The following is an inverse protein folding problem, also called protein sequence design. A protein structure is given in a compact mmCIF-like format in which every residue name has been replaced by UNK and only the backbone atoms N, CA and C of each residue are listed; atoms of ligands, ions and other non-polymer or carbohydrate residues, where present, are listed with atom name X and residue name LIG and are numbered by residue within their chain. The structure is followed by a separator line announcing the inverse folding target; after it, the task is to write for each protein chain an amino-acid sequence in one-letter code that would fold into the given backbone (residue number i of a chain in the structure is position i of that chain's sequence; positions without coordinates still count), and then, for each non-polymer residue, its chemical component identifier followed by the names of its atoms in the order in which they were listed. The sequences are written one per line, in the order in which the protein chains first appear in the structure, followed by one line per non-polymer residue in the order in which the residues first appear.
data_IF_780819818466
#
_entry.id   IF_780819818466
#
_cell.length_a   1.000
_cell.length_b   1.000
_cell.length_c   1.000
_cell.angle_alpha   90.00
_cell.angle_beta   90.00
_cell.angle_gamma   90.00
#
_symmetry.space_group_name_H-M   'P 1'
#
loop_
_entity.id
_entity.type
_entity.pdbx_description
1 polymer ?
#
# COMPACT_ATOMS: atom_id res chain seq x y z
N UNK A 1 -16.01 3.00 -17.14
CA UNK A 1 -16.86 1.86 -16.63
C UNK A 1 -18.60 2.75 -17.50
N UNK A 2 -18.75 3.46 -16.43
CA UNK A 2 -19.76 4.21 -17.02
C UNK A 2 -20.20 4.65 -18.12
N UNK A 3 -19.09 5.06 -19.03
CA UNK A 3 -19.03 5.06 -20.40
C UNK A 3 -19.70 4.07 -21.24
N UNK A 4 -19.83 2.83 -20.39
CA UNK A 4 -20.06 1.34 -20.57
C UNK A 4 -21.53 1.12 -20.61
N UNK A 5 -21.98 1.70 -19.72
CA UNK A 5 -23.42 1.50 -18.93
C UNK A 5 -23.63 0.82 -17.67
N UNK A 6 -22.15 0.66 -17.22
CA UNK A 6 -22.08 0.35 -15.43
C UNK A 6 -22.15 1.55 -14.16
N UNK A 7 -23.44 0.41 -13.73
CA UNK A 7 -23.55 1.79 -12.65
C UNK A 7 -22.52 1.47 -11.35
N UNK A 8 -21.54 2.69 -10.83
CA UNK A 8 -20.89 2.15 -10.19
C UNK A 8 -20.71 2.54 -8.75
N UNK A 9 -20.35 2.21 -7.63
CA UNK A 9 -20.39 2.78 -6.37
C UNK A 9 -19.19 2.41 -5.61
N UNK A 10 -18.87 2.81 -4.96
CA UNK A 10 -17.78 3.02 -3.89
C UNK A 10 -18.09 3.00 -2.36
N UNK A 11 -17.45 2.34 -1.16
CA UNK A 11 -17.62 2.17 -0.22
C UNK A 11 -16.14 2.25 0.65
N UNK A 12 -16.26 3.41 1.24
CA UNK A 12 -14.71 3.64 2.09
C UNK A 12 -15.21 4.64 3.61
N UNK A 13 -13.95 4.88 4.46
CA UNK A 13 -14.17 4.96 5.66
C UNK A 13 -13.71 6.89 5.29
N UNK A 14 -14.05 7.34 4.50
CA UNK A 14 -13.77 8.63 4.36
C UNK A 14 -14.16 9.33 2.67
N UNK A 15 -14.59 10.66 2.51
CA UNK A 15 -15.08 11.27 1.15
C UNK A 15 -13.84 11.22 0.26
N UNK A 16 -13.83 10.80 -0.78
CA UNK A 16 -13.08 11.05 -1.69
C UNK A 16 -13.24 12.12 -2.74
N UNK A 17 -14.35 12.28 -2.67
CA UNK A 17 -14.86 13.14 -4.05
C UNK A 17 -15.12 11.94 -5.21
N UNK A 18 -15.35 12.45 -6.05
CA UNK A 18 -15.24 11.97 -7.79
C UNK A 18 -16.43 12.31 -8.39
N UNK A 19 -16.24 12.68 -9.47
CA UNK A 19 -17.68 12.66 -10.26
C UNK A 19 -17.44 11.24 -11.15
N UNK A 20 -18.51 10.74 -11.29
CA UNK A 20 -19.14 9.66 -12.03
C UNK A 20 -19.21 8.52 -11.03
N UNK A 21 -19.04 8.47 -9.85
CA UNK A 21 -19.63 7.63 -8.94
C UNK A 21 -20.58 7.56 -7.58
N UNK A 22 -21.05 6.75 -7.24
CA UNK A 22 -22.17 7.12 -6.08
C UNK A 22 -21.32 6.42 -4.89
N UNK A 23 -21.04 7.56 -4.35
CA UNK A 23 -20.44 7.04 -2.71
C UNK A 23 -20.95 6.76 -1.72
N UNK A 24 -20.36 5.54 -1.11
CA UNK A 24 -20.75 5.26 0.46
C UNK A 24 -19.92 5.23 1.35
N UNK A 25 -19.94 6.14 2.52
CA UNK A 25 -19.27 6.21 3.82
C UNK A 25 -19.87 5.78 4.73
N UNK A 26 -18.67 5.10 5.98
CA UNK A 26 -19.01 4.27 7.06
C UNK A 26 -18.07 4.48 7.69
N UNK A 27 -18.37 4.76 9.07
CA UNK A 27 -17.68 5.09 11.05
C UNK A 27 -16.55 4.25 10.82
N UNK A 28 -16.97 3.16 10.66
CA UNK A 28 -15.94 2.09 10.84
C UNK A 28 -16.10 0.64 10.62
N UNK A 29 -15.38 -0.54 11.28
CA UNK A 29 -15.81 -1.53 10.95
C UNK A 29 -17.04 -2.39 11.44
N UNK A 30 -17.92 -1.77 12.39
CA UNK A 30 -19.16 -2.20 13.05
C UNK A 30 -20.54 -1.63 12.28
N UNK A 31 -20.29 -0.77 11.37
CA UNK A 31 -20.83 -0.23 10.23
C UNK A 31 -21.16 -0.72 8.88
N UNK A 32 -19.25 -1.55 8.93
CA UNK A 32 -19.14 -1.64 7.13
C UNK A 32 -20.37 -3.00 6.53
N UNK A 33 -20.97 -3.48 6.86
CA UNK A 33 -21.46 -5.09 6.42
C UNK A 33 -22.71 -4.26 6.36
N UNK A 34 -22.99 -3.39 6.94
CA UNK A 34 -24.60 -2.77 7.04
C UNK A 34 -24.21 -1.43 5.59
N UNK A 35 -23.67 -0.71 5.49
CA UNK A 35 -23.41 -0.34 4.50
C UNK A 35 -22.92 -0.92 3.03
N UNK A 36 -21.59 -2.36 3.29
CA UNK A 36 -21.79 -3.25 2.34
C UNK A 36 -23.21 -3.26 1.07
N UNK A 37 -23.93 -3.75 2.15
CA UNK A 37 -25.20 -4.44 1.73
C UNK A 37 -25.96 -3.28 1.00
N UNK A 38 -26.64 -1.90 1.58
CA UNK A 38 -26.65 -1.08 1.10
C UNK A 38 -26.20 -0.76 -0.24
N UNK A 39 -25.06 -0.70 -0.19
CA UNK A 39 -24.33 -0.46 -1.68
C UNK A 39 -24.97 -1.20 -2.73
N UNK A 40 -24.69 -2.59 -2.50
CA UNK A 40 -24.92 -3.12 -3.66
C UNK A 40 -26.61 -3.77 -3.52
N UNK A 41 -27.58 -3.33 -3.07
CA UNK A 41 -28.45 -3.18 -3.58
C UNK A 41 -29.23 -2.22 -3.99
N UNK A 42 -28.61 -0.76 -4.06
CA UNK A 42 -28.53 0.27 -4.41
C UNK A 42 -28.05 0.24 -5.68
N UNK A 43 -26.98 -0.75 -6.06
CA UNK A 43 -27.01 -0.39 -7.31
C UNK A 43 -27.58 -1.19 -8.41
N UNK A 44 -27.69 -0.39 -9.91
CA UNK A 44 -27.73 -1.10 -10.85
C UNK A 44 -27.43 -2.45 -11.53
N UNK A 45 -27.78 -2.71 -12.72
CA UNK A 45 -27.71 -3.97 -13.44
C UNK A 45 -27.32 -3.16 -15.23
N UNK A 46 -25.51 -3.38 -15.30
CA UNK A 46 -24.84 -4.49 -14.50
C UNK A 46 -24.00 -3.25 -13.51
N UNK A 47 -23.77 -3.43 -12.73
CA UNK A 47 -23.20 -2.78 -11.51
C UNK A 47 -21.68 -3.17 -10.96
N UNK A 48 -21.12 -2.02 -10.70
CA UNK A 48 -20.00 -2.39 -10.02
C UNK A 48 -19.89 -2.13 -8.71
N UNK A 49 -19.58 -2.59 -7.40
CA UNK A 49 -19.45 -1.69 -6.26
C UNK A 49 -17.97 -2.39 -5.55
N UNK A 50 -16.96 -1.05 -5.36
CA UNK A 50 -15.65 -1.18 -4.88
C UNK A 50 -15.88 -0.97 -3.42
N UNK A 51 -15.32 -2.02 -2.29
CA UNK A 51 -15.47 -1.77 -1.03
C UNK A 51 -14.22 -1.63 -0.62
N UNK A 52 -13.51 -0.41 -0.19
CA UNK A 52 -11.93 0.16 0.51
C UNK A 52 -12.14 -0.66 2.44
N UNK A 53 -11.55 -1.39 2.52
CA UNK A 53 -10.90 -1.86 4.26
C UNK A 53 -9.90 -1.13 4.99
N UNK A 54 -9.03 -0.34 5.25
CA UNK A 54 -8.27 0.19 6.12
C UNK A 54 -7.82 -0.64 6.78
N UNK A 55 -8.54 -0.89 7.70
CA UNK A 55 -8.48 -1.12 9.09
C UNK A 55 -7.19 -2.22 9.60
N UNK A 56 -7.52 -3.39 8.46
CA UNK A 56 -5.88 -4.18 8.59
C UNK A 56 -4.56 -3.40 8.60
N UNK A 57 -4.03 -2.92 7.73
CA UNK A 57 -3.56 -2.06 7.61
C UNK A 57 -3.08 -0.98 8.34
N UNK A 58 -3.84 -0.14 9.07
CA UNK A 58 -3.86 0.64 10.38
C UNK A 58 -2.92 -0.43 11.57
N UNK A 59 -4.15 -1.04 11.56
CA UNK A 59 -2.95 -2.32 12.98
C UNK A 59 -2.06 -2.63 12.56
N UNK A 60 -1.54 -3.16 11.56
CA UNK A 60 -0.70 -3.86 11.05
C UNK A 60 0.63 -2.87 11.04
N UNK A 61 0.53 -1.68 10.82
CA UNK A 61 1.26 -0.73 11.44
C UNK A 61 1.33 -0.47 12.83
N UNK A 62 0.70 -0.32 13.42
CA UNK A 62 0.76 -0.15 14.67
C UNK A 62 1.57 -1.67 15.92
N UNK A 63 1.01 -2.46 15.72
CA UNK A 63 0.99 -3.76 16.28
C UNK A 63 1.92 -4.83 15.42
N UNK A 64 1.94 -4.96 14.39
CA UNK A 64 2.52 -6.13 14.01
C UNK A 64 1.12 -6.88 13.18
N UNK A 65 2.08 -7.63 12.41
CA UNK A 65 0.89 -9.03 11.39
C UNK A 65 1.01 -9.91 13.00
N UNK A 66 1.76 -10.22 13.87
CA UNK A 66 1.68 -11.58 14.97
C UNK A 66 0.87 -11.18 16.20
N UNK A 67 0.63 -9.82 16.07
CA UNK A 67 -0.10 -9.08 17.52
C UNK A 67 -1.78 -9.64 17.22
N UNK A 68 -2.25 -9.75 18.66
CA UNK A 68 -3.73 -10.13 18.68
C UNK A 68 -4.61 -9.02 18.00
N UNK A 69 -4.56 -8.15 18.33
CA UNK A 69 -5.14 -6.57 17.09
C UNK A 69 -5.43 -7.47 15.67
N UNK A 70 -4.49 -7.66 15.14
CA UNK A 70 -4.46 -8.17 13.80
C UNK A 70 -5.24 -9.16 13.11
N UNK A 71 -5.29 -9.94 14.36
CA UNK A 71 -6.24 -11.34 13.92
C UNK A 71 -7.38 -10.79 14.13
N UNK A 72 -7.35 -10.13 15.47
CA UNK A 72 -9.20 -9.75 15.69
C UNK A 72 -9.71 -9.13 14.66
N UNK A 73 -9.26 -7.65 13.96
CA UNK A 73 -9.79 -7.41 12.83
C UNK A 73 -10.02 -7.95 11.43
N UNK A 74 -9.08 -8.70 11.26
CA UNK A 74 -9.45 -9.58 10.13
C UNK A 74 -10.42 -10.63 10.33
N UNK A 75 -10.79 -10.82 11.19
CA UNK A 75 -11.90 -12.06 11.75
C UNK A 75 -13.10 -10.79 11.76
N UNK A 76 -12.97 -9.70 12.22
CA UNK A 76 -14.04 -8.55 12.04
C UNK A 76 -14.83 -8.33 10.88
N UNK A 77 -13.61 -7.81 9.71
CA UNK A 77 -13.48 -7.71 8.53
C UNK A 77 -14.52 -8.71 7.94
N UNK A 78 -13.35 -9.98 8.08
CA UNK A 78 -14.60 -11.33 7.42
C UNK A 78 -16.07 -11.32 7.87
N UNK A 79 -16.28 -11.32 8.91
CA UNK A 79 -17.52 -11.24 9.73
C UNK A 79 -18.56 -10.21 9.03
N UNK A 80 -18.31 -9.06 9.15
CA UNK A 80 -18.91 -7.75 8.43
C UNK A 80 -19.22 -8.17 7.06
N UNK A 81 -18.04 -8.64 6.16
CA UNK A 81 -18.30 -9.24 4.92
C UNK A 81 -19.52 -10.18 4.70
N UNK A 82 -19.14 -11.10 5.68
CA UNK A 82 -20.27 -12.24 5.60
C UNK A 82 -21.81 -11.67 5.63
N UNK A 83 -22.08 -10.89 7.16
CA UNK A 83 -23.19 -10.80 7.59
C UNK A 83 -23.89 -9.91 6.56
N UNK A 84 -22.89 -8.53 5.42
CA UNK A 84 -23.10 -8.26 4.66
C UNK A 84 -24.01 -9.10 3.18
N UNK A 85 -23.32 -10.19 2.95
CA UNK A 85 -23.83 -10.82 2.34
C UNK A 85 -25.01 -11.70 2.49
N UNK A 86 -25.32 -11.77 3.78
CA UNK A 86 -26.34 -12.81 4.29
C UNK A 86 -27.82 -11.42 3.83
N UNK A 87 -27.50 -10.03 3.93
CA UNK A 87 -28.46 -9.37 3.54
C UNK A 87 -29.15 -9.14 2.64
N UNK A 88 -28.57 -8.87 1.34
CA UNK A 88 -28.54 -9.26 0.23
C UNK A 88 -29.82 -10.13 -0.61
N UNK A 89 -30.65 -9.76 -1.12
CA UNK A 89 -31.76 -10.79 -1.58
C UNK A 89 -30.81 -11.97 -2.85
N UNK A 90 -31.85 -12.87 -2.41
CA UNK A 90 -31.52 -14.51 -3.28
C UNK A 90 -31.03 -14.19 -4.87
N UNK A 91 -31.84 -13.19 -5.63
CA UNK A 91 -31.46 -12.82 -6.66
C UNK A 91 -30.49 -11.96 -7.39
N UNK A 92 -30.42 -11.01 -6.01
CA UNK A 92 -28.71 -10.36 -6.32
C UNK A 92 -27.55 -11.16 -6.13
N UNK A 93 -27.67 -11.71 -4.96
CA UNK A 93 -26.61 -12.90 -4.56
C UNK A 93 -26.22 -13.36 -5.63
N UNK A 94 -27.05 -14.11 -6.42
CA UNK A 94 -26.54 -15.35 -7.62
C UNK A 94 -26.27 -14.50 -8.86
N UNK A 95 -26.33 -13.34 -8.84
CA UNK A 95 -25.88 -12.56 -9.84
C UNK A 95 -24.43 -11.83 -9.54
N UNK A 96 -23.96 -12.00 -8.60
CA UNK A 96 -22.69 -10.93 -8.24
C UNK A 96 -22.13 -11.97 -7.62
N UNK A 97 -21.10 -11.62 -8.39
CA UNK A 97 -19.15 -11.87 -8.23
C UNK A 97 -18.45 -11.00 -6.83
N UNK A 98 -18.45 -12.16 -5.52
CA UNK A 98 -17.44 -10.98 -4.61
C UNK A 98 -16.15 -11.36 -4.97
N UNK A 99 -14.84 -10.43 -5.44
CA UNK A 99 -13.66 -10.44 -5.51
C UNK A 99 -13.13 -10.02 -4.03
N UNK A 100 -11.93 -10.48 -3.23
CA UNK A 100 -11.44 -10.07 -2.33
C UNK A 100 -9.99 -9.92 -2.59
N UNK A 101 -9.17 -9.05 -2.55
CA UNK A 101 -7.89 -9.05 -2.56
C UNK A 101 -7.60 -7.91 -1.59
N UNK A 102 -5.99 -7.66 -1.70
CA UNK A 102 -5.92 -6.64 -1.20
C UNK A 102 -4.30 -6.28 -1.70
N UNK A 103 -3.81 -5.28 -2.00
CA UNK A 103 -2.66 -4.21 -3.11
C UNK A 103 -1.57 -4.59 -2.39
N UNK A 104 -1.18 -4.84 -0.89
CA UNK A 104 0.16 -5.58 -0.58
C UNK A 104 -0.16 -6.23 0.71
N UNK A 105 0.61 -6.82 1.89
CA UNK A 105 1.08 -7.20 3.10
C UNK A 105 2.14 -6.38 3.85
N UNK A 106 2.34 -6.77 4.70
CA UNK A 106 3.88 -6.83 5.61
C UNK A 106 4.32 -7.26 5.92
N UNK A 107 5.56 -6.75 6.61
CA UNK A 107 6.81 -7.08 7.16
C UNK A 107 6.73 -7.21 8.38
N UNK A 108 6.94 -7.44 9.90
CA UNK A 108 7.50 -7.16 10.92
C UNK A 108 8.94 -6.23 11.25
N UNK A 109 8.80 -5.25 11.46
CA UNK A 109 10.14 -4.92 11.47
C UNK A 109 10.51 -4.34 12.98
N UNK A 110 11.61 -4.32 13.49
CA UNK A 110 12.13 -4.00 15.03
C UNK A 110 12.45 -2.10 14.65
N UNK A 111 11.47 -2.04 15.31
CA UNK A 111 11.49 0.04 15.14
C UNK A 111 13.10 0.24 15.29
N UNK A 112 13.51 -0.20 16.46
CA UNK A 112 14.95 0.16 16.81
C UNK A 112 15.88 -0.36 16.36
N UNK A 113 15.98 -0.90 15.36
CA UNK A 113 16.96 -1.94 14.90
C UNK A 113 17.15 -1.54 13.40
N UNK A 114 15.88 -0.19 12.54
CA UNK A 114 15.76 -0.13 11.63
C UNK A 114 16.84 1.01 11.02
N UNK A 115 17.47 0.89 9.81
CA UNK A 115 18.45 1.23 9.31
C UNK A 115 18.36 3.30 9.48
N UNK A 116 18.56 3.73 10.05
CA UNK A 116 18.45 5.53 10.03
C UNK A 116 19.53 5.70 8.84
N UNK A 117 18.81 6.35 7.71
CA UNK A 117 19.96 7.02 6.49
C UNK A 117 20.18 8.31 6.51
N UNK A 118 19.10 9.03 7.30
CA UNK A 118 19.59 10.57 7.81
C UNK A 118 20.55 10.66 8.75
N UNK A 119 21.17 10.00 9.76
CA UNK A 119 22.44 10.02 10.37
C UNK A 119 23.46 9.37 9.40
N UNK A 120 23.47 8.79 7.91
CA UNK A 120 24.49 7.79 7.46
C UNK A 120 25.00 9.56 6.75
N UNK A 121 26.12 10.52 6.78
CA UNK A 121 26.59 10.98 6.44
C UNK A 121 27.50 11.18 4.86
N UNK A 122 27.76 9.43 4.76
CA UNK A 122 28.27 8.92 3.49
C UNK A 122 26.85 9.26 2.23
N UNK A 123 25.99 9.11 2.91
CA UNK A 123 24.72 8.73 1.90
C UNK A 123 23.78 10.31 1.32
N UNK A 124 23.48 10.75 3.20
CA UNK A 124 23.38 12.29 2.76
C UNK A 124 23.89 12.99 2.41
N UNK A 125 25.39 13.43 2.39
CA UNK A 125 26.35 14.27 1.89
C UNK A 125 26.38 13.93 0.58
N UNK A 126 25.66 13.09 -0.04
CA UNK A 126 25.61 12.99 -1.79
C UNK A 126 24.34 12.81 -1.58
N UNK A 127 23.55 13.34 -1.61
CA UNK A 127 21.99 13.88 -1.97
C UNK A 127 22.44 15.07 -2.85
N UNK A 128 21.43 15.08 -3.51
CA UNK A 128 21.51 16.72 -4.71
C UNK A 128 21.19 17.83 -3.92
N UNK A 129 21.24 19.03 -4.20
CA UNK A 129 20.53 20.01 -3.30
C UNK A 129 19.62 20.48 -4.10
N UNK A 130 18.27 21.68 -3.72
CA UNK A 130 17.71 22.49 -4.18
C UNK A 130 18.96 23.98 -4.18
N UNK A 131 18.16 24.80 -4.93
CA UNK A 131 19.30 25.78 -5.16
C UNK A 131 19.54 27.08 -3.72
N UNK A 132 18.54 26.60 -2.60
CA UNK A 132 19.07 27.21 -1.37
C UNK A 132 20.23 26.49 -0.19
N UNK A 133 20.44 25.36 -1.42
CA UNK A 133 21.55 24.56 -0.73
C UNK A 133 20.88 23.82 0.59
N UNK A 134 19.56 23.18 0.31
CA UNK A 134 18.57 22.33 1.22
C UNK A 134 19.15 20.93 0.28
N UNK A 135 19.30 19.42 1.29
CA UNK A 135 19.18 18.69 0.32
C UNK A 135 17.62 18.00 -0.15
N UNK A 136 17.63 17.25 -1.22
CA UNK A 136 16.85 16.82 -1.97
C UNK A 136 16.25 15.63 -1.15
N UNK A 137 14.96 15.95 -0.37
CA UNK A 137 14.64 14.78 0.59
C UNK A 137 14.34 13.44 0.11
N UNK A 138 14.88 12.29 0.39
CA UNK A 138 14.59 11.26 0.35
C UNK A 138 12.98 10.70 -0.02
N UNK A 139 13.01 9.71 -0.81
CA UNK A 139 11.18 9.51 -1.44
C UNK A 139 10.91 7.87 -1.27
N UNK A 140 9.82 7.60 -1.34
CA UNK A 140 9.49 6.18 -1.28
C UNK A 140 8.88 6.20 0.36
N UNK A 141 9.11 4.42 0.33
CA UNK A 141 8.93 4.53 1.75
C UNK A 141 10.17 3.67 2.30
N UNK A 142 10.06 3.55 3.48
CA UNK A 142 11.31 2.54 4.45
C UNK A 142 11.44 1.35 4.16
N UNK A 143 10.76 0.96 3.12
CA UNK A 143 10.98 -0.42 2.36
C UNK A 143 11.35 -0.37 1.02
N UNK A 144 11.37 0.86 0.30
CA UNK A 144 11.57 1.70 -0.96
C UNK A 144 12.49 2.78 -1.23
N UNK A 145 13.57 3.35 -0.76
CA UNK A 145 14.05 4.61 -0.35
C UNK A 145 15.10 4.58 -1.54
N UNK A 146 14.15 5.71 -2.42
CA UNK A 146 14.48 6.72 -3.26
C UNK A 146 15.14 7.49 -2.96
N UNK A 147 16.82 7.50 -3.50
CA UNK A 147 17.85 8.34 -3.29
C UNK A 147 17.68 9.49 -4.19
N UNK A 148 18.18 10.44 -4.73
CA UNK A 148 18.34 11.70 -5.11
C UNK A 148 19.51 11.79 -5.44
N UNK A 149 20.50 11.73 -5.83
CA UNK A 149 21.87 11.71 -5.90
C UNK A 149 22.78 12.55 -6.77
N UNK A 150 23.84 12.93 -6.53
CA UNK A 150 24.88 14.18 -7.23
C UNK A 150 24.93 12.82 -8.37
N UNK A 151 25.45 13.51 -9.68
CA UNK A 151 25.88 13.11 -10.89
C UNK A 151 26.96 12.43 -10.73
N UNK A 152 27.42 11.10 -10.32
CA UNK A 152 28.51 10.16 -10.00
C UNK A 152 28.75 9.70 -8.89
N UNK A 153 27.90 10.20 -8.13
CA UNK A 153 28.17 9.75 -6.17
C UNK A 153 27.29 8.30 -6.18
N UNK A 154 26.67 7.68 -7.27
CA UNK A 154 26.14 6.71 -6.81
C UNK A 154 26.77 5.21 -5.93
N UNK A 155 28.16 5.35 -6.75
CA UNK A 155 29.17 4.12 -6.39
C UNK A 155 29.69 4.56 -4.55
N UNK A 156 29.32 5.62 -4.09
CA UNK A 156 29.82 6.11 -3.06
C UNK A 156 28.61 5.78 -1.91
N UNK A 157 27.48 5.79 -2.35
CA UNK A 157 26.52 5.85 -1.99
C UNK A 157 26.27 4.39 -1.69
N UNK A 158 26.50 3.63 -2.72
CA UNK A 158 26.76 1.99 -2.62
C UNK A 158 27.47 1.50 -1.38
N UNK A 159 28.70 1.91 -1.23
CA UNK A 159 29.44 1.57 -0.56
C UNK A 159 29.02 1.66 0.35
N UNK A 160 28.77 3.04 0.54
CA UNK A 160 28.15 3.53 2.16
C UNK A 160 26.70 2.32 2.91
N UNK A 161 26.38 1.62 2.37
CA UNK A 161 25.47 0.84 2.17
C UNK A 161 25.72 -0.43 1.98
N UNK A 162 26.83 -1.10 1.65
CA UNK A 162 27.31 -2.53 1.88
C UNK A 162 27.06 -3.65 3.02
N UNK A 163 27.49 -2.50 4.04
CA UNK A 163 26.92 -3.15 5.33
C UNK A 163 26.28 -3.40 6.19
N UNK A 164 25.25 -2.85 5.52
CA UNK A 164 23.79 -2.39 6.01
C UNK A 164 22.61 -4.07 5.44
N UNK A 165 23.70 -5.48 4.88
CA UNK A 165 22.51 -6.13 3.99
C UNK A 165 21.20 -5.00 3.08
N UNK A 166 21.52 -3.72 2.63
CA UNK A 166 20.27 -3.32 1.83
C UNK A 166 20.68 -3.63 0.19
N UNK A 167 19.74 -4.09 -0.50
CA UNK A 167 19.64 -4.52 -1.61
C UNK A 167 19.68 -2.35 -2.23
N UNK A 168 20.45 -2.51 -3.46
CA UNK A 168 20.41 -1.35 -4.48
C UNK A 168 20.10 -1.53 -5.69
N UNK A 169 19.80 -0.64 -6.15
CA UNK A 169 19.08 -1.00 -7.87
C UNK A 169 19.58 0.94 -8.07
N UNK A 170 20.17 0.71 -9.19
CA UNK A 170 19.90 2.06 -9.72
C UNK A 170 19.04 2.49 -10.61
N UNK A 171 18.56 3.15 -11.27
CA UNK A 171 17.45 3.83 -11.77
C UNK A 171 17.02 2.81 -13.18
N UNK A 172 17.78 2.71 -13.85
CA UNK A 172 18.40 1.82 -14.91
C UNK A 172 18.35 0.46 -14.55
N UNK A 173 18.87 -0.49 -13.37
CA UNK A 173 18.80 -2.12 -13.01
C UNK A 173 17.26 -2.11 -12.94
N UNK A 174 16.57 -1.03 -12.26
CA UNK A 174 14.92 -1.32 -11.46
C UNK A 174 14.11 -1.71 -12.59
N UNK A 175 14.28 -0.51 -13.92
CA UNK A 175 13.21 -0.82 -15.28
C UNK A 175 13.87 -1.93 -15.73
N UNK A 176 15.05 -2.23 -15.97
CA UNK A 176 15.90 -3.41 -16.74
C UNK A 176 15.03 -4.93 -16.20
N UNK A 177 14.43 -5.13 -14.63
CA UNK A 177 14.06 -5.82 -14.04
C UNK A 177 12.77 -5.97 -13.98
N UNK A 178 11.83 -4.78 -14.46
CA UNK A 178 10.65 -4.37 -14.34
C UNK A 178 9.83 -4.55 -13.07
N UNK A 179 10.69 -3.77 -12.14
CA UNK A 179 9.96 -3.65 -10.93
C UNK A 179 9.08 -2.82 -10.58
N UNK A 180 8.95 -1.86 -11.83
CA UNK A 180 7.55 -1.15 -11.61
C UNK A 180 6.93 -1.19 -13.13
N UNK A 181 6.79 -2.24 -13.24
CA UNK A 181 5.79 -2.89 -13.96
C UNK A 181 6.62 -2.79 -15.74
N UNK A 182 6.13 -3.47 -16.90
CA UNK A 182 6.90 -3.85 -18.31
C UNK A 182 6.33 -2.68 -18.95
N UNK A 183 5.61 -1.28 -18.32
CA UNK A 183 5.66 -0.32 -19.50
C UNK A 183 6.32 0.38 -19.69
N UNK A 184 6.60 0.86 -20.83
CA UNK A 184 7.42 2.48 -21.41
C UNK A 184 7.53 3.35 -20.09
N UNK A 185 8.37 3.78 -19.27
CA UNK A 185 9.04 4.72 -18.51
C UNK A 185 8.16 6.26 -18.69
N UNK A 186 7.41 6.41 -18.07
CA UNK A 186 6.82 8.38 -18.70
C UNK A 186 7.71 8.72 -17.63
N UNK A 187 7.92 10.16 -18.23
CA UNK A 187 8.46 11.05 -18.00
C UNK A 187 7.93 11.90 -16.24
N UNK A 188 7.09 11.55 -16.02
CA UNK A 188 6.61 11.69 -14.29
C UNK A 188 7.36 10.36 -13.86
N UNK A 189 7.15 9.08 -14.64
CA UNK A 189 8.28 8.27 -13.30
C UNK A 189 9.24 8.54 -13.25
N UNK A 190 10.24 8.95 -14.48
CA UNK A 190 11.78 8.97 -14.32
C UNK A 190 11.93 10.28 -13.21
N UNK A 191 10.89 11.12 -13.57
CA UNK A 191 11.30 12.45 -12.28
C UNK A 191 11.42 12.20 -10.84
N UNK A 192 10.45 11.35 -10.43
CA UNK A 192 10.18 10.68 -9.01
C UNK A 192 11.02 9.25 -8.65
N UNK A 193 10.99 8.43 -9.74
CA UNK A 193 12.26 7.14 -9.53
C UNK A 193 13.83 7.91 -9.12
N UNK A 194 14.28 7.30 -8.11
CA UNK A 194 15.48 8.13 -7.43
C UNK A 194 16.66 7.67 -8.38
N UNK A 195 17.96 7.90 -8.11
CA UNK A 195 18.92 7.67 -8.84
C UNK A 195 19.49 6.49 -8.11
N UNK A 196 19.35 5.81 -6.76
CA UNK A 196 19.51 4.66 -6.30
C UNK A 196 17.91 4.62 -5.27
N UNK A 197 17.80 3.30 -5.58
CA UNK A 197 16.60 3.00 -4.50
C UNK A 197 17.35 1.96 -3.67
N UNK A 198 16.88 2.02 -2.48
CA UNK A 198 17.36 1.42 -1.24
C UNK A 198 16.45 0.38 -0.90
N UNK A 199 16.41 -0.84 -0.63
CA UNK A 199 15.11 -1.93 -0.17
C UNK A 199 16.06 -2.74 0.98
N UNK A 200 15.40 -3.22 1.97
CA UNK A 200 15.82 -4.12 2.77
C UNK A 200 15.17 -5.49 2.77
N UNK A 201 15.52 -6.41 2.77
CA UNK A 201 14.98 -7.62 2.97
C UNK A 201 14.04 -7.99 4.16
N UNK A 202 14.24 -7.38 4.99
CA UNK A 202 13.77 -8.08 6.66
C UNK A 202 13.59 -6.65 7.47
N UNK A 203 13.91 -5.21 7.38
CA UNK A 203 14.00 -3.87 8.13
C UNK A 203 13.17 -2.75 7.11
N UNK A 204 13.44 -1.99 8.05
CA UNK A 204 13.78 -0.64 7.51
C UNK A 204 14.37 0.62 7.42
N UNK A 205 14.44 0.88 6.37
CA UNK A 205 15.22 1.55 5.67
C UNK A 205 14.89 3.14 5.85
N UNK A 206 15.03 3.52 6.21
CA UNK A 206 14.74 5.33 6.38
C UNK A 206 14.35 6.15 7.56
N UNK A 207 14.48 6.90 8.87
CA UNK A 207 14.25 7.44 10.19
C UNK A 207 14.16 8.32 10.42
N UNK A 208 13.19 9.47 10.05
CA UNK A 208 13.38 11.31 10.73
C UNK A 208 13.06 12.45 10.01
N UNK A 209 12.98 12.29 8.69
CA UNK A 209 13.29 13.37 8.12
C UNK A 209 11.16 14.15 7.45
N UNK A 210 10.64 13.57 7.67
CA UNK A 210 8.94 13.53 6.98
C UNK A 210 7.63 13.36 7.96
N UNK A 211 7.87 12.28 7.91
CA UNK A 211 6.94 11.57 9.27
C UNK A 211 7.45 10.71 10.41
N UNK A 212 7.77 11.68 11.37
CA UNK A 212 8.50 10.86 12.80
C UNK A 212 7.57 9.76 13.69
N UNK A 213 6.44 10.12 13.59
CA UNK A 213 5.29 9.42 13.88
C UNK A 213 5.43 7.88 13.16
N UNK A 214 5.64 7.65 11.84
CA UNK A 214 6.20 6.55 11.55
C UNK A 214 7.06 5.53 12.27
N UNK A 215 8.11 6.26 12.70
CA UNK A 215 9.39 5.70 13.59
C UNK A 215 9.15 4.72 14.18
N UNK A 216 7.60 4.58 14.69
CA UNK A 216 6.88 3.21 15.92
C UNK A 216 6.79 2.70 15.42
N UNK A 217 6.31 2.23 14.30
CA UNK A 217 5.64 1.14 13.52
C UNK A 217 6.50 0.03 13.61
N UNK A 218 5.79 -1.03 13.62
CA UNK A 218 5.94 -2.46 13.81
C UNK A 218 5.81 -2.92 12.31
N UNK A 219 4.84 -3.29 11.95
CA UNK A 219 4.33 -3.60 10.83
C UNK A 219 4.80 -2.65 9.61
N UNK A 220 5.51 -2.70 8.47
CA UNK A 220 5.93 -1.97 7.51
C UNK A 220 5.65 -2.46 6.05
N UNK A 221 5.47 -2.09 5.01
CA UNK A 221 5.12 -2.34 3.74
C UNK A 221 5.70 -1.62 2.68
N UNK A 222 5.79 -2.34 1.16
CA UNK A 222 6.45 -1.44 0.60
C UNK A 222 8.00 -2.25 -0.17
N UNK A 223 8.08 -3.15 0.23
CA UNK A 223 9.48 -3.58 -0.15
C UNK A 223 9.31 -5.24 -0.89
N UNK A 224 10.25 -5.97 -0.88
CA UNK A 224 10.25 -7.21 -2.06
C UNK A 224 10.15 -8.04 -1.29
N UNK A 225 9.68 -8.55 0.19
CA UNK A 225 9.58 -9.58 0.94
C UNK A 225 8.28 -9.95 0.77
N UNK A 226 8.55 -11.54 0.35
CA UNK A 226 7.32 -12.24 -0.02
C UNK A 226 5.81 -11.75 1.01
N UNK A 227 6.04 -11.77 2.09
CA UNK A 227 4.86 -11.42 3.07
C UNK A 227 4.56 -10.01 2.81
N UNK A 228 4.91 -9.16 2.15
CA UNK A 228 4.81 -7.36 1.49
C UNK A 228 3.81 -7.83 0.38
N UNK A 229 4.39 -8.71 -0.98
CA UNK A 229 4.38 -9.30 -2.11
C UNK A 229 2.98 -10.05 -2.24
N UNK A 230 3.21 -11.06 -1.59
CA UNK A 230 1.89 -12.18 -1.70
C UNK A 230 0.73 -11.48 -1.14
N UNK A 231 -0.73 -11.70 -1.91
CA UNK A 231 -1.88 -10.72 -1.30
C UNK A 231 -2.55 -12.09 -1.57
N UNK A 232 -3.93 -11.92 -1.02
CA UNK A 232 -4.99 -12.75 -0.60
C UNK A 232 -5.47 -12.27 -2.12
N UNK A 233 -6.06 -13.59 -3.08
CA UNK A 233 -7.15 -13.63 -3.95
C UNK A 233 -8.28 -14.21 -3.85
N UNK A 234 -9.42 -14.27 -3.76
CA UNK A 234 -10.24 -15.08 -3.47
C UNK A 234 -11.68 -14.44 -4.51
N UNK A 235 -12.54 -15.53 -5.29
CA UNK A 235 -13.53 -14.85 -6.05
C UNK A 235 -14.49 -16.28 -5.34
N UNK A 236 -15.59 -15.73 -5.48
CA UNK A 236 -17.38 -16.52 -5.34
C UNK A 236 -18.37 -15.82 -5.27
N UNK A 237 -19.00 -16.13 -5.82
CA UNK A 237 -20.68 -16.29 -5.97
C UNK A 237 -21.17 -15.73 -4.89
N UNK A 238 -21.71 -14.37 -4.29
CA UNK A 238 -22.06 -14.14 -2.92
C UNK A 238 -23.06 -15.53 -2.78
N UNK A 239 -24.17 -15.75 -3.16
CA UNK A 239 -25.15 -16.97 -3.21
C UNK A 239 -24.36 -17.90 -2.71
N UNK A 240 -23.25 -18.54 -2.89
CA UNK A 240 -22.09 -19.54 -2.63
C UNK A 240 -21.59 -19.27 -1.36
N UNK A 241 -22.13 -18.19 -0.50
CA UNK A 241 -21.43 -17.90 0.41
C UNK A 241 -22.49 -17.24 1.76
N UNK A 242 -23.86 -17.61 1.68
CA UNK A 242 -25.08 -17.55 2.50
C UNK A 242 -25.28 -18.74 2.88
#
# INVERSE_FOLDING_TARGET
MRDAGVDCHRLQPFDAGGEDVTQHVYDGLGSFGERLSAAVAASGDPGYVYAYVPHVDHVSHAEGTDGRAYGETVATVCEQVTAALRRVDRRTAERTLLLVTADHGHVNTDPDANLDLSANEAVTGNLRRHADGTPVKMSGSPRNVHLHLRPGTVPDARRALSDHDARTFTRREAIDRDLFGDRPVSDRFRRRCGDLIVTHRDSGVWFGDVEPEKLSYVGIHGGLNPAEMLVPFAAARASALD
#
